data_IF_006439447423
#
_entry.id   IF_006439447423
#
_cell.length_a   1.000
_cell.length_b   1.000
_cell.length_c   1.000
_cell.angle_alpha   90.00
_cell.angle_beta   90.00
_cell.angle_gamma   90.00
#
_symmetry.space_group_name_H-M   'P 1'
#
loop_
_entity.id
_entity.type
_entity.pdbx_description
1 polymer ?
#
# COMPACT_ATOMS: atom_id res chain seq x y z
N UNK A 1 -16.32 1.77 7.41
CA UNK A 1 -15.93 0.36 6.84
C UNK A 1 -16.49 -0.73 6.55
N UNK A 2 -18.15 -0.94 6.78
CA UNK A 2 -18.87 -1.80 5.64
C UNK A 2 -18.75 -1.42 4.39
N UNK A 3 -19.27 -0.07 4.35
CA UNK A 3 -19.12 -0.25 2.66
C UNK A 3 -17.91 -0.27 1.24
N UNK A 4 -16.63 0.45 2.38
CA UNK A 4 -15.72 0.08 1.39
C UNK A 4 -14.77 -1.30 1.37
N UNK A 5 -15.21 -2.35 2.66
CA UNK A 5 -15.25 -3.80 2.49
C UNK A 5 -16.00 -4.52 1.38
N UNK A 6 -17.26 -3.83 1.58
CA UNK A 6 -18.10 -4.42 0.62
C UNK A 6 -17.89 -4.12 -1.08
N UNK A 7 -17.25 -2.75 -1.17
CA UNK A 7 -16.58 -2.58 -2.39
C UNK A 7 -15.43 -3.43 -2.98
N UNK A 8 -14.57 -3.74 -1.96
CA UNK A 8 -13.65 -4.72 -2.73
C UNK A 8 -14.31 -5.97 -2.41
N UNK A 9 -15.17 -6.55 -1.82
CA UNK A 9 -15.74 -7.78 -2.27
C UNK A 9 -16.61 -7.98 -3.12
N UNK A 10 -16.97 -6.92 -3.90
CA UNK A 10 -17.52 -6.34 -5.11
C UNK A 10 -16.86 -6.60 -6.67
N UNK A 11 -15.79 -5.59 -6.21
CA UNK A 11 -14.92 -5.37 -7.40
C UNK A 11 -13.88 -7.02 -7.53
N UNK A 12 -13.08 -7.61 -6.03
CA UNK A 12 -13.06 -9.05 -6.28
C UNK A 12 -13.88 -10.08 -7.31
N UNK A 13 -15.48 -9.65 -7.21
CA UNK A 13 -16.35 -10.63 -7.75
C UNK A 13 -16.02 -10.99 -8.95
N UNK A 14 -16.15 -8.94 -9.90
CA UNK A 14 -16.21 -9.03 -11.05
C UNK A 14 -14.81 -8.90 -11.93
N UNK A 15 -13.62 -8.60 -10.62
CA UNK A 15 -12.50 -9.10 -11.76
C UNK A 15 -12.05 -10.42 -11.83
N UNK A 16 -12.50 -11.20 -10.65
CA UNK A 16 -12.77 -13.16 -10.88
C UNK A 16 -13.48 -13.58 -12.54
N UNK A 17 -14.60 -12.83 -12.28
CA UNK A 17 -15.47 -13.07 -13.61
C UNK A 17 -14.78 -12.88 -14.86
N UNK A 18 -14.23 -11.03 -14.99
CA UNK A 18 -13.85 -11.13 -16.38
C UNK A 18 -12.51 -11.77 -16.61
N UNK A 19 -12.52 -12.30 -15.55
CA UNK A 19 -10.67 -13.28 -15.71
C UNK A 19 -11.14 -14.81 -16.32
N UNK A 20 -12.20 -14.91 -15.52
CA UNK A 20 -12.91 -16.71 -16.08
C UNK A 20 -13.35 -16.42 -17.90
N UNK A 21 -14.14 -14.93 -17.81
CA UNK A 21 -14.18 -14.61 -19.05
C UNK A 21 -13.36 -14.60 -20.33
N UNK A 22 -12.24 -14.92 -20.29
CA UNK A 22 -10.63 -14.83 -20.87
C UNK A 22 -10.85 -13.67 -21.70
N UNK A 23 -11.23 -12.33 -20.91
CA UNK A 23 -11.73 -11.07 -21.86
C UNK A 23 -10.18 -10.38 -22.40
N UNK A 24 -9.57 -10.53 -21.57
CA UNK A 24 -7.90 -10.11 -21.33
C UNK A 24 -6.58 -10.63 -22.45
N UNK A 25 -7.30 -10.99 -24.05
CA UNK A 25 -6.46 -11.51 -24.69
C UNK A 25 -4.96 -10.68 -24.87
N UNK A 26 -4.99 -9.74 -24.69
CA UNK A 26 -3.52 -8.70 -25.26
C UNK A 26 -2.95 -8.23 -23.56
N UNK A 27 -3.55 -8.54 -22.57
CA UNK A 27 -3.04 -8.43 -21.08
C UNK A 27 -2.22 -9.35 -19.87
N UNK A 28 -1.31 -8.70 -19.29
CA UNK A 28 -0.69 -9.60 -18.45
C UNK A 28 -1.73 -9.66 -16.78
N UNK A 29 -2.36 -9.80 -16.76
CA UNK A 29 -3.49 -9.69 -15.92
C UNK A 29 -4.42 -11.57 -15.89
N UNK A 30 -3.97 -11.55 -14.71
CA UNK A 30 -4.15 -13.07 -14.39
C UNK A 30 -4.15 -13.87 -13.11
N UNK A 31 -4.56 -14.81 -12.68
CA UNK A 31 -4.62 -15.16 -11.63
C UNK A 31 -4.22 -14.96 -10.45
N UNK A 32 -2.68 -15.24 -11.09
CA UNK A 32 -1.73 -15.04 -10.09
C UNK A 32 -1.60 -13.29 -9.69
N UNK A 33 -1.95 -12.64 -10.29
CA UNK A 33 -2.00 -10.89 -9.91
C UNK A 33 -3.66 -10.89 -9.21
N UNK A 34 -4.41 -11.05 -9.40
CA UNK A 34 -5.63 -11.34 -8.75
C UNK A 34 -5.18 -11.93 -7.27
N UNK A 35 -4.95 -12.74 -7.12
CA UNK A 35 -4.42 -13.19 -5.84
C UNK A 35 -3.55 -12.37 -5.21
N UNK A 36 -2.35 -11.46 -5.86
CA UNK A 36 -1.91 -10.48 -5.57
C UNK A 36 -2.67 -9.67 -5.11
N UNK A 37 -3.83 -8.81 -5.29
CA UNK A 37 -4.49 -7.80 -5.04
C UNK A 37 -5.47 -8.40 -3.67
N UNK A 38 -5.86 -9.66 -3.69
CA UNK A 38 -6.46 -10.29 -2.41
C UNK A 38 -5.80 -10.15 -1.23
N UNK A 39 -4.64 -10.53 -1.79
CA UNK A 39 -3.43 -10.55 -0.70
C UNK A 39 -3.21 -9.11 0.27
N UNK A 40 -3.10 -8.33 -0.46
CA UNK A 40 -2.76 -6.68 -0.09
C UNK A 40 -3.90 -6.20 0.88
N UNK A 41 -4.86 -6.49 0.42
CA UNK A 41 -6.46 -6.40 0.93
C UNK A 41 -6.34 -6.86 2.38
N UNK A 42 -6.49 -8.14 2.51
CA UNK A 42 -6.01 -9.15 3.21
C UNK A 42 -5.07 -8.25 4.44
N UNK A 43 -3.92 -8.32 4.15
CA UNK A 43 -2.72 -7.76 4.79
C UNK A 43 -3.18 -6.51 5.75
N UNK A 44 -4.00 -6.03 4.72
CA UNK A 44 -4.39 -3.97 5.61
C UNK A 44 -5.75 -4.70 6.53
N UNK A 45 -6.34 -5.48 5.99
CA UNK A 45 -6.87 -6.20 7.49
C UNK A 45 -6.65 -7.02 8.47
N UNK A 46 -5.29 -7.36 8.42
CA UNK A 46 -4.64 -8.25 9.02
C UNK A 46 -4.04 -7.01 10.42
N UNK A 47 -3.42 -6.00 9.07
CA UNK A 47 -2.87 -4.75 10.17
C UNK A 47 -4.14 -4.23 10.95
N UNK A 48 -5.09 -3.65 10.55
CA UNK A 48 -6.33 -3.49 11.39
C UNK A 48 -6.84 -4.50 12.45
N UNK A 49 -6.70 -5.97 12.05
CA UNK A 49 -7.04 -6.73 13.55
C UNK A 49 -6.04 -6.20 14.90
N UNK A 50 -4.24 -6.52 14.38
CA UNK A 50 -3.69 -6.16 15.08
C UNK A 50 -3.43 -4.77 16.22
N UNK A 51 -3.86 -4.04 15.40
CA UNK A 51 -4.16 -2.72 16.16
C UNK A 51 -5.26 -2.82 17.08
N UNK A 52 -6.57 -3.42 16.42
CA UNK A 52 -7.85 -3.84 17.30
C UNK A 52 -7.17 -5.15 18.53
N UNK A 53 -6.29 -5.48 18.43
CA UNK A 53 -6.01 -6.58 19.10
C UNK A 53 -5.33 -6.06 20.34
N UNK A 54 -4.38 -5.27 20.25
CA UNK A 54 -3.85 -3.97 20.88
C UNK A 54 -4.45 -3.13 21.66
N UNK A 55 -5.66 -2.48 21.19
CA UNK A 55 -6.47 -2.01 21.75
C UNK A 55 -5.83 -0.29 21.00
N UNK A 56 -5.72 -0.47 19.83
CA UNK A 56 -5.79 0.91 19.61
C UNK A 56 -6.29 0.78 18.53
N UNK A 57 -6.77 2.44 18.51
CA UNK A 57 -7.84 3.05 17.63
C UNK A 57 -7.62 3.98 16.26
N UNK A 58 -6.88 3.04 15.07
CA UNK A 58 -6.24 3.52 14.35
C UNK A 58 -7.38 3.61 12.98
N UNK A 59 -7.58 4.47 12.55
CA UNK A 59 -8.94 5.12 11.48
C UNK A 59 -8.15 4.69 9.95
N UNK A 60 -8.14 3.47 9.56
CA UNK A 60 -7.49 2.59 8.46
C UNK A 60 -8.51 3.28 7.33
N UNK A 61 -9.87 4.13 7.30
CA UNK A 61 -10.35 4.04 5.83
C UNK A 61 -9.98 4.56 5.10
N UNK A 62 -9.12 5.70 5.25
CA UNK A 62 -8.40 6.43 4.12
C UNK A 62 -7.30 5.52 3.07
N UNK A 63 -6.79 4.72 4.02
CA UNK A 63 -5.62 4.19 3.70
C UNK A 63 -6.48 2.51 2.40
N UNK A 64 -7.27 2.06 3.27
CA UNK A 64 -8.17 1.47 2.31
C UNK A 64 -8.72 1.93 0.63
N UNK A 65 -9.56 3.08 1.28
CA UNK A 65 -9.88 3.96 -0.56
C UNK A 65 -8.37 4.28 -1.29
N UNK A 66 -7.11 4.37 -0.98
CA UNK A 66 -6.02 4.24 -1.72
C UNK A 66 -5.58 2.75 -2.25
N UNK A 67 -5.70 2.00 -1.22
CA UNK A 67 -5.60 1.02 -1.64
C UNK A 67 -6.63 0.39 -2.34
N UNK A 68 -7.65 0.39 -2.55
CA UNK A 68 -8.82 -0.19 -3.68
C UNK A 68 -8.46 0.78 -4.86
N UNK A 69 -7.93 2.10 -4.82
CA UNK A 69 -7.80 2.51 -6.28
C UNK A 69 -6.60 2.20 -6.46
N UNK A 70 -5.51 1.87 -6.03
CA UNK A 70 -4.08 1.19 -6.38
C UNK A 70 -4.38 -0.23 -7.02
N UNK A 71 -5.59 -1.15 -6.48
CA UNK A 71 -5.70 -2.12 -7.45
C UNK A 71 -6.49 -1.74 -8.89
N UNK A 72 -7.31 -1.06 -8.63
CA UNK A 72 -8.32 -0.88 -9.59
C UNK A 72 -7.57 -0.06 -10.89
N UNK A 73 -6.45 0.72 -10.55
CA UNK A 73 -5.74 1.54 -11.52
C UNK A 73 -4.48 0.14 -12.39
N UNK A 74 -4.09 -0.59 -11.42
CA UNK A 74 -3.34 -2.01 -11.70
C UNK A 74 -3.53 -2.99 -12.57
N UNK A 75 -5.06 -3.14 -12.42
CA UNK A 75 -5.77 -4.31 -12.63
C UNK A 75 -6.05 -3.88 -14.49
N UNK A 76 -6.72 -2.47 -14.20
CA UNK A 76 -6.91 -1.55 -15.73
C UNK A 76 -5.28 -1.25 -16.76
N UNK A 77 -4.04 -1.54 -15.87
CA UNK A 77 -2.90 -1.18 -16.57
C UNK A 77 -2.52 -2.44 -17.14
N UNK A 78 -2.72 -3.31 -16.27
CA UNK A 78 -2.20 -5.25 -16.68
C UNK A 78 -3.37 -5.64 -17.90
N UNK A 79 -4.65 -5.06 -17.78
CA UNK A 79 -5.51 -5.82 -19.02
C UNK A 79 -5.27 -5.39 -19.76
N UNK A 80 -5.10 -4.16 -20.22
CA UNK A 80 -5.34 -2.97 -21.34
C UNK A 80 -3.70 -2.28 -21.74
N UNK A 81 -2.56 -2.35 -21.09
CA UNK A 81 -1.58 -1.59 -21.29
C UNK A 81 -0.40 -2.29 -20.51
N UNK A 82 -0.21 -3.44 -20.86
CA UNK A 82 1.41 -3.96 -19.98
C UNK A 82 2.49 -3.70 -20.02
N UNK A 83 2.30 -2.92 -21.27
CA UNK A 83 3.83 -2.32 -21.85
C UNK A 83 4.21 -1.23 -20.66
N UNK A 84 2.65 -0.95 -19.64
CA UNK A 84 3.07 0.60 -18.52
C UNK A 84 3.51 -0.18 -17.42
N UNK A 85 3.33 -1.45 -17.05
CA UNK A 85 3.34 -2.26 -15.52
C UNK A 85 4.31 -1.69 -15.22
N UNK A 86 5.57 -1.82 -15.49
CA UNK A 86 6.70 -1.19 -15.03
C UNK A 86 6.57 0.13 -13.86
N UNK A 87 6.00 0.97 -15.22
CA UNK A 87 6.14 2.89 -14.23
C UNK A 87 5.05 2.47 -13.12
N UNK A 88 3.23 2.17 -13.77
CA UNK A 88 2.48 1.88 -12.81
C UNK A 88 2.60 0.96 -11.65
N UNK A 89 2.99 0.01 -11.94
CA UNK A 89 2.64 -1.16 -11.02
C UNK A 89 4.28 -1.38 -10.18
N UNK A 90 4.94 -1.24 -10.25
CA UNK A 90 6.24 -0.51 -9.79
C UNK A 90 6.50 0.95 -9.11
N UNK A 91 6.80 1.72 -10.06
CA UNK A 91 7.05 2.85 -9.28
C UNK A 91 6.28 3.56 -8.87
N UNK A 92 4.81 3.92 -9.16
CA UNK A 92 3.98 4.18 -8.85
C UNK A 92 2.90 3.66 -7.66
N UNK A 93 3.43 2.13 -7.57
CA UNK A 93 3.17 1.24 -6.57
C UNK A 93 3.66 1.80 -5.11
N UNK A 94 5.18 2.10 -5.20
CA UNK A 94 6.02 2.23 -4.37
C UNK A 94 5.53 3.93 -3.60
N UNK A 95 5.00 4.95 -4.93
CA UNK A 95 4.41 6.19 -4.38
C UNK A 95 3.30 5.58 -3.15
N UNK A 96 2.51 4.78 -4.21
CA UNK A 96 1.13 4.96 -3.02
C UNK A 96 1.13 3.69 -1.95
N UNK A 97 2.08 2.95 -1.53
CA UNK A 97 2.49 2.54 -0.85
C UNK A 97 3.03 3.07 0.88
N UNK A 98 4.11 4.35 0.03
CA UNK A 98 4.24 5.12 0.51
C UNK A 98 3.08 6.22 1.60
N UNK A 99 2.29 6.41 0.84
CA UNK A 99 1.31 7.42 0.79
C UNK A 99 0.23 6.51 2.27
N UNK A 100 0.46 5.17 1.86
CA UNK A 100 -0.62 4.25 3.18
C UNK A 100 0.38 4.05 4.40
N UNK A 101 1.47 3.94 4.15
CA UNK A 101 2.58 3.87 5.16
C UNK A 101 2.49 5.07 6.35
N UNK A 102 2.63 6.20 5.75
CA UNK A 102 2.46 7.65 6.15
C UNK A 102 0.95 7.60 6.65
N UNK A 103 -0.13 7.46 6.17
CA UNK A 103 -1.79 7.85 6.81
C UNK A 103 -1.41 6.69 8.09
N UNK A 104 -0.77 5.37 7.64
CA UNK A 104 -1.28 4.15 8.81
C UNK A 104 -0.50 4.96 10.06
N UNK A 105 0.82 5.42 9.78
CA UNK A 105 1.90 5.76 11.06
C UNK A 105 1.17 7.35 11.55
N UNK A 106 0.54 7.95 11.05
CA UNK A 106 0.18 9.05 11.48
C UNK A 106 -1.16 9.11 12.70
N UNK A 107 -1.66 8.29 11.78
CA UNK A 107 -3.30 7.71 12.56
C UNK A 107 -2.62 6.85 14.21
N UNK A 108 -1.63 6.25 13.91
CA UNK A 108 -1.24 5.26 15.23
C UNK A 108 -0.73 6.09 16.27
N UNK A 109 0.23 7.39 15.65
CA UNK A 109 1.03 8.08 16.54
C UNK A 109 -0.03 8.77 17.28
N UNK A 110 -1.06 9.56 16.67
CA UNK A 110 -1.67 11.06 16.99
C UNK A 110 -2.93 9.84 18.28
N UNK A 111 -3.31 8.49 17.75
CA UNK A 111 -3.63 7.55 18.99
C UNK A 111 -2.92 7.43 19.92
N UNK A 112 -1.60 6.92 19.65
CA UNK A 112 -0.39 6.81 21.14
C UNK A 112 -0.20 7.94 21.95
N UNK A 113 -0.17 9.36 21.21
CA UNK A 113 0.24 10.05 22.32
C UNK A 113 -1.30 10.86 22.95
N UNK A 114 -2.42 10.73 21.63
CA UNK A 114 -4.05 10.78 22.49
C UNK A 114 -4.00 10.57 24.11
N UNK A 115 -3.60 8.96 23.60
CA UNK A 115 -3.75 7.97 24.93
C UNK A 115 -3.13 8.48 25.92
N UNK A 116 -1.57 8.64 26.09
CA UNK A 116 -1.03 9.02 26.59
C UNK A 116 -0.40 10.23 27.33
N UNK A 117 -1.74 11.38 26.64
CA UNK A 117 -1.58 12.46 26.90
C UNK A 117 -0.21 13.18 26.65
N UNK A 118 0.46 12.82 25.82
CA UNK A 118 1.77 13.49 24.97
C UNK A 118 1.56 14.58 24.08
N UNK A 119 2.52 15.91 24.39
CA UNK A 119 2.27 16.81 23.07
C UNK A 119 3.87 16.59 23.01
N UNK A 120 3.60 16.89 21.75
CA UNK A 120 4.94 17.09 20.49
C UNK A 120 4.76 18.33 19.79
N UNK A 121 6.56 18.70 19.59
CA UNK A 121 5.86 19.56 18.35
C UNK A 121 5.21 19.25 17.03
N UNK A 122 5.32 19.98 16.16
CA UNK A 122 4.43 19.63 14.99
C UNK A 122 5.54 19.14 14.25
N UNK A 123 6.75 19.73 13.90
CA UNK A 123 7.90 19.28 13.53
C UNK A 123 8.82 17.54 14.02
N UNK A 124 8.44 17.62 15.67
CA UNK A 124 8.73 16.15 16.09
C UNK A 124 7.50 15.30 15.50
N UNK A 125 6.50 15.10 15.42
CA UNK A 125 5.57 14.73 15.65
C UNK A 125 5.65 13.91 13.77
N UNK A 126 6.18 15.08 12.85
CA UNK A 126 6.19 14.44 11.41
C UNK A 126 7.32 14.49 11.05
N UNK A 127 8.40 14.12 11.91
CA UNK A 127 10.10 13.08 11.95
C UNK A 127 9.39 11.41 11.78
N UNK A 128 8.93 11.52 13.35
CA UNK A 128 7.87 10.41 13.99
C UNK A 128 7.23 9.61 13.25
N UNK A 129 6.09 10.07 12.39
CA UNK A 129 5.77 9.85 11.40
C UNK A 129 6.45 9.39 10.15
N UNK A 130 7.23 10.05 9.55
CA UNK A 130 8.64 9.67 8.51
C UNK A 130 9.06 8.60 8.77
N UNK A 131 9.71 8.92 10.24
CA UNK A 131 10.70 7.27 10.19
C UNK A 131 9.58 6.04 10.51
N UNK A 132 8.64 5.96 11.05
CA UNK A 132 7.81 5.48 11.04
C UNK A 132 7.49 4.70 9.63
N UNK A 133 7.22 5.20 8.47
CA UNK A 133 6.80 5.23 7.59
C UNK A 133 7.84 4.85 6.76
N UNK A 134 8.93 5.68 6.38
CA UNK A 134 10.48 4.66 6.13
C UNK A 134 10.77 3.63 6.21
N UNK A 135 10.55 3.05 7.61
CA UNK A 135 10.50 1.81 8.39
C UNK A 135 9.45 0.51 7.52
N UNK A 136 8.34 1.17 7.20
CA UNK A 136 7.70 -0.17 6.67
C UNK A 136 7.79 0.11 5.22
N UNK A 137 8.38 1.09 4.59
CA UNK A 137 8.94 0.90 3.04
C UNK A 137 10.70 0.16 3.03
N UNK A 138 11.50 0.17 3.84
CA UNK A 138 12.06 -0.97 4.27
C UNK A 138 11.68 -2.29 4.37
N UNK A 139 11.35 -2.18 5.00
CA UNK A 139 10.56 -3.63 5.27
C UNK A 139 9.99 -4.43 4.32
N UNK A 140 9.03 -3.51 3.33
CA UNK A 140 8.79 -4.00 2.01
C UNK A 140 9.83 -4.38 1.38
N UNK A 141 10.73 -3.66 1.34
CA UNK A 141 11.98 -3.92 0.04
C UNK A 141 12.57 -5.44 0.41
N UNK A 142 12.85 -5.64 2.07
CA UNK A 142 13.30 -6.73 2.37
C UNK A 142 12.20 -7.95 2.67
N UNK A 143 11.11 -7.62 2.41
CA UNK A 143 10.08 -8.73 1.80
C UNK A 143 10.25 -8.90 0.76
N UNK A 144 10.85 -8.60 -0.47
CA UNK A 144 10.30 -8.60 -1.61
C UNK A 144 11.73 -9.31 -1.79
N UNK A 145 12.98 -8.58 -1.30
CA UNK A 145 14.10 -9.93 -1.57
C UNK A 145 13.88 -11.05 -1.05
N UNK A 146 13.15 -11.49 0.39
CA UNK A 146 12.94 -12.93 0.72
C UNK A 146 11.99 -13.65 -0.53
N UNK A 147 11.04 -13.03 -0.95
CA UNK A 147 10.56 -13.34 -1.89
C UNK A 147 11.18 -13.61 -2.99
N UNK A 148 12.02 -12.94 -3.84
CA UNK A 148 12.84 -13.22 -4.62
C UNK A 148 14.43 -14.47 -4.38
N UNK A 149 14.72 -14.41 -3.30
CA UNK A 149 15.12 -15.37 -2.43
C UNK A 149 14.72 -16.89 -2.69
N UNK A 150 13.28 -16.70 -2.18
CA UNK A 150 12.54 -18.14 -2.13
C UNK A 150 11.37 -18.47 -3.26
N UNK A 151 11.89 -17.58 -4.35
CA UNK A 151 10.85 -18.04 -5.32
C UNK A 151 12.02 -18.13 -6.74
N UNK A 152 12.73 -17.21 -6.33
CA UNK A 152 13.52 -17.30 -7.75
C UNK A 152 12.75 -16.12 -8.86
N UNK A 153 11.43 -15.32 -7.93
CA UNK A 153 11.45 -13.96 -8.74
C UNK A 153 12.43 -13.00 -8.98
N UNK A 154 12.35 -11.63 -9.26
CA UNK A 154 13.13 -10.40 -9.77
C UNK A 154 12.19 -9.78 -9.53
N UNK A 155 11.52 -8.97 -8.44
CA UNK A 155 10.80 -8.41 -7.86
C UNK A 155 11.61 -6.92 -7.18
N UNK A 156 12.74 -7.37 -6.39
CA UNK A 156 13.66 -5.97 -6.13
C UNK A 156 14.05 -5.55 -7.03
N UNK A 157 14.96 -6.39 -8.35
CA UNK A 157 15.47 -5.84 -9.22
C UNK A 157 16.60 -5.84 -9.25
N UNK A 158 17.71 -5.62 -10.07
CA UNK A 158 19.02 -4.64 -9.96
C UNK A 158 19.09 -3.14 -8.90
N UNK A 159 20.39 -3.38 -7.86
CA UNK A 159 20.38 -2.75 -6.74
C UNK A 159 19.98 -1.00 -6.97
N UNK A 160 19.84 -0.70 -8.29
CA UNK A 160 19.70 0.72 -8.47
C UNK A 160 17.82 0.92 -8.53
N UNK A 161 17.25 -0.25 -8.69
CA UNK A 161 15.92 -0.22 -8.60
C UNK A 161 15.37 -0.14 -6.98
N UNK A 162 15.84 -0.58 -5.98
CA UNK A 162 15.73 -0.40 -4.71
C UNK A 162 15.49 0.78 -4.24
N UNK A 163 17.20 1.54 -4.36
CA UNK A 163 17.34 2.91 -4.40
C UNK A 163 15.87 3.72 -5.20
N UNK A 164 15.06 3.44 -5.95
CA UNK A 164 14.56 3.89 -6.64
C UNK A 164 13.34 3.88 -6.22
N UNK A 165 12.95 2.90 -5.52
CA UNK A 165 11.76 2.29 -4.76
C UNK A 165 11.54 2.74 -3.64
N UNK A 166 12.32 3.16 -2.45
CA UNK A 166 12.71 3.83 -1.49
C UNK A 166 12.59 5.19 -1.42
N UNK A 167 13.29 5.89 -2.69
CA UNK A 167 12.90 7.07 -3.05
C UNK A 167 11.24 7.21 -3.34
N UNK A 168 10.83 6.77 -4.38
CA UNK A 168 9.07 6.77 -4.68
C UNK A 168 8.33 6.19 -2.91
N UNK A 169 8.64 5.75 -2.03
CA UNK A 169 8.21 5.49 -0.85
C UNK A 169 8.53 7.07 -0.01
N UNK A 170 9.57 7.58 -0.06
CA UNK A 170 9.68 8.74 0.52
C UNK A 170 9.06 10.16 -0.36
N UNK A 171 8.46 9.99 -1.77
CA UNK A 171 8.04 11.22 -2.45
C UNK A 171 6.25 10.85 -1.57
N UNK A 172 6.10 9.15 -1.49
CA UNK A 172 4.05 9.41 -0.90
C UNK A 172 4.68 9.57 0.33
N UNK A 173 5.29 9.66 1.17
CA UNK A 173 5.62 10.22 2.88
C UNK A 173 5.41 11.64 2.82
N UNK A 174 5.78 12.23 1.76
CA UNK A 174 5.87 13.96 2.20
C UNK A 174 4.86 14.45 1.77
N UNK A 175 4.04 13.68 0.24
CA UNK A 175 3.00 14.23 -0.02
C UNK A 175 2.22 14.19 1.19
N UNK A 176 1.86 13.42 2.18
CA UNK A 176 1.17 13.30 3.43
C UNK A 176 1.62 13.80 4.20
N UNK A 177 2.99 14.65 4.50
CA UNK A 177 3.67 15.29 5.51
C UNK A 177 2.96 16.44 5.21
N UNK A 178 2.93 17.38 3.87
CA UNK A 178 2.81 18.42 3.26
C UNK A 178 1.25 18.18 3.52
N UNK A 179 0.37 17.62 2.94
CA UNK A 179 -1.48 18.28 2.80
C UNK A 179 -1.50 18.08 4.86
N UNK A 180 -0.96 16.88 5.62
CA UNK A 180 -1.76 17.13 6.77
C UNK A 180 -1.23 18.69 7.67
N UNK A 181 -0.02 19.26 6.63
CA UNK A 181 0.41 20.55 7.13
C UNK A 181 -0.50 21.38 7.53
N UNK A 182 -1.97 21.09 6.45
CA UNK A 182 -2.89 22.00 6.94
C UNK A 182 -4.06 21.86 7.81
N UNK A 183 -3.95 21.28 8.39
CA UNK A 183 -4.77 21.34 9.73
C UNK A 183 -4.22 21.09 10.98
#
# INVERSE_FOLDING_TARGET
MRFIRTSYIIYFFLLAVFLKANRFIVGDLNSYFFWYFVELFLTLELVGLVFRKIKLVVKLQNAYWILLIYIVINSLTLAFSPNWRNLVFNRFGHVLSGVIFALISFELLKNILSKHKIKLTKSFFNVLVFSLASTAGVFNEIIELALDYTTGSQRLGPGGDTATDLLMNTLGILIILLVARKR
#
